data_IF_487106473512
#
_entry.id   IF_487106473512
#
_cell.length_a   1.000
_cell.length_b   1.000
_cell.length_c   1.000
_cell.angle_alpha   90.00
_cell.angle_beta   90.00
_cell.angle_gamma   90.00
#
_symmetry.space_group_name_H-M   'P 1'
#
loop_
_entity.id
_entity.type
_entity.pdbx_description
1 polymer ?
#
# COMPACT_ATOMS: atom_id res chain seq x y z
N UNK A 1 -15.80 -5.13 -9.45
CA UNK A 1 -14.49 -5.28 -9.09
C UNK A 1 -14.97 -6.04 -7.45
N UNK A 2 -15.20 -5.44 -6.46
CA UNK A 2 -15.24 -5.76 -5.25
C UNK A 2 -15.68 -7.13 -5.21
N UNK A 3 -16.50 -8.19 -5.55
CA UNK A 3 -16.70 -9.17 -5.38
C UNK A 3 -15.54 -9.93 -5.79
N UNK A 4 -15.30 -9.66 -6.82
CA UNK A 4 -13.25 -10.43 -7.55
C UNK A 4 -12.54 -9.92 -6.79
N UNK A 5 -12.49 -9.00 -6.05
CA UNK A 5 -11.37 -8.48 -4.96
C UNK A 5 -11.80 -9.35 -3.82
N UNK A 6 -13.03 -9.57 -3.58
CA UNK A 6 -13.47 -10.45 -1.83
C UNK A 6 -12.69 -11.61 -2.76
N UNK A 7 -12.86 -12.05 -3.36
CA UNK A 7 -12.61 -13.94 -3.88
C UNK A 7 -10.76 -14.30 -3.82
N UNK A 8 -10.57 -13.15 -4.64
CA UNK A 8 -8.99 -12.79 -4.08
C UNK A 8 -8.46 -12.46 -2.85
N UNK A 9 -9.07 -12.08 -2.26
CA UNK A 9 -8.59 -12.11 -0.94
C UNK A 9 -8.91 -13.19 0.02
N UNK A 10 -10.01 -14.28 -0.04
CA UNK A 10 -10.07 -14.88 0.47
C UNK A 10 -9.22 -16.26 -0.13
N UNK A 11 -8.93 -16.36 -1.53
CA UNK A 11 -7.28 -17.03 -1.92
C UNK A 11 -6.13 -16.60 -1.04
N UNK A 12 -5.96 -15.61 -0.75
CA UNK A 12 -4.68 -14.77 -0.12
C UNK A 12 -4.67 -15.64 1.30
N UNK A 13 -5.56 -15.49 1.94
CA UNK A 13 -5.49 -15.44 3.16
C UNK A 13 -5.25 -17.27 3.78
N UNK A 14 -6.38 -17.50 2.64
CA UNK A 14 -6.08 -19.39 2.55
C UNK A 14 -4.94 -19.86 2.47
N UNK A 15 -4.47 -19.37 1.17
CA UNK A 15 -2.84 -19.96 0.93
C UNK A 15 -1.43 -19.78 1.62
N UNK A 16 -1.90 -18.68 2.53
CA UNK A 16 -0.79 -18.62 3.67
C UNK A 16 -0.86 -19.60 4.86
N UNK A 17 -2.20 -19.84 5.04
CA UNK A 17 -2.02 -20.50 6.13
C UNK A 17 -2.09 -22.09 5.88
N UNK A 18 -2.36 -22.20 4.62
CA UNK A 18 -1.71 -23.86 4.56
C UNK A 18 -0.24 -24.25 4.47
N UNK A 19 0.44 -23.06 4.19
CA UNK A 19 2.35 -23.11 4.43
C UNK A 19 2.49 -23.05 5.38
N UNK A 20 2.05 -22.83 6.23
CA UNK A 20 2.56 -22.38 8.15
C UNK A 20 3.56 -23.81 8.16
N UNK A 21 4.71 -23.26 8.24
CA UNK A 21 5.83 -23.92 8.83
C UNK A 21 6.65 -22.59 9.43
N UNK A 22 6.50 -22.01 10.75
CA UNK A 22 7.58 -21.15 11.25
C UNK A 22 9.04 -21.61 11.25
N UNK A 23 10.05 -20.99 10.62
CA UNK A 23 11.14 -21.50 10.80
C UNK A 23 11.60 -20.31 12.30
N UNK A 24 12.45 -21.01 13.53
CA UNK A 24 12.99 -20.34 14.54
C UNK A 24 13.80 -18.94 14.26
N UNK A 25 13.50 -18.12 14.80
CA UNK A 25 14.31 -17.16 14.28
C UNK A 25 16.03 -17.60 14.78
N UNK A 26 15.94 -18.40 16.45
CA UNK A 26 17.09 -18.58 16.78
C UNK A 26 18.37 -19.59 16.02
N UNK A 27 17.97 -20.49 14.72
CA UNK A 27 18.38 -20.83 14.00
C UNK A 27 19.41 -19.73 12.82
N UNK A 28 18.84 -18.76 12.70
CA UNK A 28 19.14 -17.74 11.38
C UNK A 28 20.05 -16.82 12.27
N UNK A 29 19.96 -16.40 13.11
CA UNK A 29 20.81 -15.23 13.79
C UNK A 29 22.02 -16.13 14.69
N UNK A 30 22.72 -17.06 13.91
CA UNK A 30 24.22 -17.60 14.37
C UNK A 30 25.33 -17.14 13.76
N UNK A 31 25.18 -16.52 12.46
CA UNK A 31 25.90 -15.76 11.78
C UNK A 31 26.38 -13.93 12.20
N UNK A 32 27.70 -14.28 12.09
CA UNK A 32 28.24 -12.93 12.82
C UNK A 32 27.75 -11.38 12.42
N UNK A 33 27.37 -11.65 10.90
CA UNK A 33 26.94 -10.68 10.12
C UNK A 33 26.50 -10.13 9.17
N UNK A 34 24.78 -10.45 9.58
CA UNK A 34 23.50 -10.48 8.54
C UNK A 34 23.31 -9.27 7.79
N UNK A 35 22.71 -8.96 6.32
CA UNK A 35 22.13 -7.55 6.37
C UNK A 35 20.90 -7.52 6.51
N UNK A 36 20.32 -5.95 6.76
CA UNK A 36 19.05 -5.82 7.39
C UNK A 36 18.10 -6.97 6.70
N UNK A 37 18.06 -6.73 5.16
CA UNK A 37 17.41 -7.61 3.97
C UNK A 37 17.52 -9.08 4.92
N UNK A 38 18.19 -9.44 5.31
CA UNK A 38 18.06 -10.97 5.71
C UNK A 38 17.68 -10.85 6.68
N UNK A 39 17.90 -10.22 7.85
CA UNK A 39 17.03 -9.88 9.32
C UNK A 39 15.53 -9.89 8.73
N UNK A 40 15.39 -8.82 8.05
CA UNK A 40 13.85 -8.73 7.77
C UNK A 40 13.10 -9.51 7.46
N UNK A 41 13.73 -10.50 6.03
CA UNK A 41 12.96 -11.86 5.55
C UNK A 41 12.96 -12.63 6.18
N UNK A 42 13.41 -12.89 7.78
CA UNK A 42 13.72 -13.77 8.69
C UNK A 42 12.47 -13.58 9.41
N UNK A 43 12.62 -11.94 10.03
CA UNK A 43 11.32 -11.71 10.83
C UNK A 43 10.20 -12.27 9.63
N UNK A 44 9.95 -11.69 8.49
CA UNK A 44 8.73 -12.33 7.92
C UNK A 44 8.03 -13.88 7.75
N UNK A 45 9.36 -14.49 8.02
CA UNK A 45 8.81 -16.02 7.88
C UNK A 45 8.86 -16.12 9.51
N UNK A 46 8.85 -15.74 10.67
CA UNK A 46 8.97 -16.75 11.86
C UNK A 46 7.43 -15.66 12.42
N UNK A 47 7.20 -14.64 12.09
CA UNK A 47 6.23 -13.77 12.41
C UNK A 47 4.59 -13.60 11.84
N UNK A 48 3.74 -14.49 12.29
CA UNK A 48 2.64 -14.80 11.53
C UNK A 48 1.49 -13.67 11.11
N UNK A 49 1.61 -12.53 12.28
CA UNK A 49 0.97 -11.80 12.15
C UNK A 49 1.68 -10.70 11.02
N UNK A 50 3.03 -10.40 11.09
CA UNK A 50 3.41 -9.64 9.92
C UNK A 50 2.93 -9.91 8.45
N UNK A 51 3.00 -11.53 8.04
CA UNK A 51 3.26 -12.18 6.81
C UNK A 51 1.14 -11.17 6.96
N UNK A 52 0.79 -11.52 7.53
CA UNK A 52 -0.91 -11.61 7.17
C UNK A 52 -1.09 -9.77 6.84
N UNK A 53 -0.34 -9.04 8.01
CA UNK A 53 -0.04 -7.40 7.37
C UNK A 53 0.31 -7.57 5.81
N UNK A 54 1.42 -7.83 5.52
CA UNK A 54 1.69 -7.63 4.23
C UNK A 54 1.34 -8.36 3.28
N UNK A 55 0.45 -9.65 3.55
CA UNK A 55 -0.46 -10.02 2.40
C UNK A 55 -1.31 -9.10 2.22
N UNK A 56 -1.99 -8.54 3.30
CA UNK A 56 -3.35 -7.54 3.10
C UNK A 56 -2.96 -6.18 2.11
N UNK A 57 -1.57 -6.09 2.57
CA UNK A 57 -0.99 -4.92 1.38
C UNK A 57 -0.99 -5.14 -0.15
N UNK A 58 -0.25 -5.94 -0.10
CA UNK A 58 -0.08 -6.86 -1.15
C UNK A 58 -1.76 -6.89 -2.06
N UNK A 59 -2.54 -7.59 -1.57
CA UNK A 59 -3.95 -8.15 -1.87
C UNK A 59 -4.57 -6.11 -1.86
N UNK A 60 -4.41 -5.06 -1.72
CA UNK A 60 -4.78 -3.96 -1.59
C UNK A 60 -3.92 -3.03 -2.90
N UNK A 61 -3.11 -3.30 -3.37
CA UNK A 61 -1.53 -2.58 -4.45
C UNK A 61 -2.12 -3.61 -5.53
N UNK A 62 -2.24 -4.88 -5.36
CA UNK A 62 -3.29 -5.38 -6.50
C UNK A 62 -4.49 -5.71 -6.72
N UNK A 63 -5.07 -5.15 -6.49
CA UNK A 63 -6.12 -4.56 -6.33
C UNK A 63 -6.29 -3.13 -7.00
N UNK A 64 -5.87 -2.24 -6.25
CA UNK A 64 -5.42 -0.69 -6.97
C UNK A 64 -4.87 -0.69 -8.34
N UNK A 65 -3.61 -1.55 -8.20
CA UNK A 65 -2.96 -2.00 -9.96
C UNK A 65 -3.90 -2.46 -10.78
N UNK A 66 -5.06 -3.15 -10.48
CA UNK A 66 -6.01 -3.62 -11.37
C UNK A 66 -7.16 -2.86 -12.08
N UNK A 67 -7.64 -1.86 -10.93
CA UNK A 67 -8.75 -0.55 -11.45
C UNK A 67 -7.65 0.59 -12.04
N UNK A 68 -6.30 1.14 -11.66
CA UNK A 68 -5.66 1.81 -12.31
C UNK A 68 -5.00 1.36 -13.78
N UNK A 69 -5.33 0.14 -14.25
CA UNK A 69 -5.28 -0.16 -15.72
C UNK A 69 -6.99 -0.03 -16.31
N UNK A 70 -7.61 -0.46 -15.56
CA UNK A 70 -9.13 -0.62 -15.93
C UNK A 70 -9.61 0.86 -16.52
N UNK A 71 -9.19 1.99 -15.10
CA UNK A 71 -9.80 3.49 -15.50
C UNK A 71 -8.96 3.78 -16.71
N UNK A 72 -7.85 4.07 -16.66
CA UNK A 72 -7.16 4.83 -17.73
C UNK A 72 -7.26 6.55 -17.21
N UNK A 73 -6.94 6.82 -15.98
CA UNK A 73 -7.43 8.21 -15.84
C UNK A 73 -6.33 9.52 -15.67
N UNK A 74 -5.34 8.85 -15.45
CA UNK A 74 -4.16 9.20 -15.14
C UNK A 74 -3.87 10.13 -16.23
N UNK A 75 -3.29 11.56 -16.13
CA UNK A 75 -2.62 12.36 -17.16
C UNK A 75 -1.36 11.76 -17.87
N UNK A 76 -1.22 11.81 -18.87
CA UNK A 76 0.24 11.49 -19.51
C UNK A 76 1.28 12.44 -18.88
N UNK A 77 2.40 11.76 -18.16
CA UNK A 77 3.69 12.01 -17.45
C UNK A 77 4.53 12.25 -18.90
N UNK A 78 5.07 13.54 -18.78
CA UNK A 78 5.86 14.33 -20.05
C UNK A 78 7.31 13.49 -19.19
N UNK A 79 7.45 12.48 -20.47
CA UNK A 79 8.97 12.57 -20.36
C UNK A 79 9.79 12.39 -21.47
N UNK A 80 10.42 13.49 -21.15
CA UNK A 80 11.27 14.26 -22.02
C UNK A 80 12.55 14.29 -21.22
N UNK A 81 12.66 13.23 -20.77
CA UNK A 81 13.93 13.64 -19.58
C UNK A 81 14.93 14.98 -19.32
N UNK A 82 14.21 16.35 -19.17
CA UNK A 82 14.39 17.52 -19.15
C UNK A 82 13.67 17.93 -17.99
N UNK A 83 14.29 18.10 -17.00
CA UNK A 83 13.99 18.68 -15.43
C UNK A 83 13.40 20.23 -15.86
N UNK A 84 12.20 20.53 -15.48
CA UNK A 84 11.86 21.93 -15.67
C UNK A 84 12.25 22.79 -17.08
N UNK A 85 11.63 21.75 -18.41
CA UNK A 85 12.16 22.27 -19.33
C UNK A 85 11.93 23.38 -19.94
N UNK A 86 10.40 24.34 -19.11
CA UNK A 86 9.96 25.36 -19.62
C UNK A 86 11.21 26.28 -18.74
N UNK A 87 11.17 26.70 -17.35
CA UNK A 87 11.72 27.06 -16.53
C UNK A 87 13.27 27.44 -17.09
N UNK A 88 14.10 26.09 -17.77
CA UNK A 88 15.48 26.50 -18.22
C UNK A 88 15.30 26.92 -19.36
N UNK A 89 14.43 26.55 -20.14
CA UNK A 89 14.30 27.65 -21.47
C UNK A 89 14.10 28.63 -21.70
N UNK A 90 13.07 29.60 -20.39
CA UNK A 90 12.99 30.87 -20.27
C UNK A 90 14.40 31.60 -19.23
N UNK A 91 15.43 30.54 -18.51
CA UNK A 91 16.50 31.08 -18.08
C UNK A 91 17.47 31.33 -19.23
N UNK A 92 17.71 30.22 -20.03
CA UNK A 92 18.61 30.53 -21.16
C UNK A 92 18.40 31.91 -22.00
N UNK A 93 17.08 31.84 -22.41
CA UNK A 93 16.57 33.19 -22.74
C UNK A 93 16.44 34.37 -21.98
N UNK A 94 16.41 34.35 -21.06
CA UNK A 94 16.03 35.50 -19.77
C UNK A 94 17.37 36.62 -20.05
N UNK A 95 18.45 36.44 -20.87
CA UNK A 95 19.57 37.25 -20.72
C UNK A 95 18.74 38.37 -21.91
N UNK A 96 18.28 37.92 -21.95
CA UNK A 96 18.14 39.71 -23.33
C UNK A 96 17.19 40.18 -22.95
N UNK A 97 17.50 41.57 -23.46
CA UNK A 97 16.87 42.68 -22.71
C UNK A 97 15.75 42.83 -22.40
N UNK A 98 14.61 42.57 -23.16
CA UNK A 98 13.37 42.73 -23.01
C UNK A 98 12.63 41.95 -22.29
N UNK A 99 13.28 41.34 -21.36
CA UNK A 99 12.49 40.37 -20.17
C UNK A 99 12.95 40.58 -18.59
N UNK A 100 13.56 41.63 -18.56
CA UNK A 100 13.94 41.64 -16.98
C UNK A 100 13.06 41.72 -16.08
N UNK A 101 11.77 42.30 -15.75
CA UNK A 101 11.14 42.49 -15.09
C UNK A 101 10.12 40.96 -14.81
N UNK A 102 9.89 40.10 -15.95
CA UNK A 102 8.99 38.76 -15.91
C UNK A 102 10.48 37.39 -15.36
N UNK A 103 11.28 38.05 -15.20
CA UNK A 103 12.45 37.46 -14.77
C UNK A 103 13.15 37.18 -13.35
N UNK A 104 11.97 38.34 -12.25
CA UNK A 104 12.47 38.96 -11.23
C UNK A 104 11.73 37.71 -10.09
N UNK A 105 10.68 37.34 -10.43
CA UNK A 105 9.88 36.32 -9.63
C UNK A 105 10.31 34.70 -9.78
N UNK A 106 11.28 34.61 -11.00
CA UNK A 106 11.03 33.21 -11.30
C UNK A 106 12.45 33.09 -10.38
N UNK A 107 12.91 31.66 -10.64
CA UNK A 107 14.01 30.71 -10.10
C UNK A 107 15.35 31.19 -10.74
N UNK A 108 16.53 31.16 -10.34
CA UNK A 108 17.89 31.44 -10.72
C UNK A 108 18.92 30.36 -11.32
N UNK A 109 18.56 29.13 -10.35
CA UNK A 109 19.02 28.11 -10.53
C UNK A 109 17.79 26.68 -11.04
N UNK A 110 18.31 25.62 -10.90
CA UNK A 110 17.63 24.19 -11.68
C UNK A 110 17.63 23.05 -10.68
N UNK A 111 18.73 23.44 -9.62
CA UNK A 111 18.41 22.57 -8.20
C UNK A 111 17.09 22.32 -7.64
N UNK A 112 16.61 21.18 -7.48
CA UNK A 112 15.62 21.24 -6.79
C UNK A 112 14.46 21.97 -5.48
N UNK A 113 15.90 22.10 -4.85
CA UNK A 113 15.79 23.26 -3.72
C UNK A 113 15.77 24.42 -4.13
N UNK A 114 15.53 24.63 -5.11
CA UNK A 114 16.34 26.44 -5.67
C UNK A 114 14.29 27.34 -5.42
N UNK A 115 13.79 26.69 -5.88
CA UNK A 115 12.29 27.60 -5.38
C UNK A 115 12.13 27.82 -3.81
N UNK A 116 12.43 26.90 -3.00
CA UNK A 116 12.44 26.49 -1.94
C UNK A 116 13.82 28.26 -1.08
N UNK A 117 15.13 27.94 -1.45
CA UNK A 117 16.34 28.23 -1.24
C UNK A 117 15.76 29.76 -1.56
N UNK A 118 15.57 30.37 -2.46
CA UNK A 118 15.17 31.75 -3.12
C UNK A 118 13.71 32.14 -2.90
N UNK A 119 13.06 31.57 -2.59
CA UNK A 119 11.67 31.54 -2.42
C UNK A 119 11.00 32.49 -3.64
N UNK A 120 11.12 31.90 -4.58
CA UNK A 120 10.63 31.97 -6.18
C UNK A 120 9.59 30.57 -7.05
N UNK A 121 9.19 31.11 -7.55
CA UNK A 121 8.32 30.02 -8.38
C UNK A 121 9.05 29.68 -9.82
N UNK A 122 8.53 27.95 -9.94
CA UNK A 122 9.05 28.08 -11.42
C UNK A 122 8.14 28.13 -12.35
N UNK A 123 8.30 27.55 -13.65
CA UNK A 123 7.25 28.22 -14.67
C UNK A 123 6.12 27.92 -14.52
N UNK A 124 4.79 27.99 -14.59
CA UNK A 124 3.39 27.26 -14.49
C UNK A 124 3.11 25.87 -14.78
N UNK A 125 3.35 25.85 -16.53
CA UNK A 125 3.62 24.46 -16.77
C UNK A 125 4.50 23.58 -15.98
N UNK A 126 5.93 24.07 -15.52
CA UNK A 126 6.63 23.01 -14.96
C UNK A 126 6.13 22.59 -13.47
N UNK A 127 5.52 23.40 -12.99
CA UNK A 127 4.85 23.50 -11.80
C UNK A 127 3.43 21.97 -12.19
N UNK A 128 2.67 22.61 -12.99
CA UNK A 128 1.60 21.60 -13.36
C UNK A 128 2.08 19.97 -13.44
N UNK A 129 2.95 20.21 -14.68
CA UNK A 129 3.88 18.70 -14.75
C UNK A 129 4.40 18.12 -13.45
N UNK A 130 5.40 18.43 -12.68
CA UNK A 130 5.62 18.42 -10.88
C UNK A 130 4.42 18.09 -10.46
N UNK A 131 3.23 18.28 -10.50
CA UNK A 131 2.00 17.92 -9.29
C UNK A 131 1.37 16.85 -10.10
N UNK A 132 1.44 16.61 -11.47
CA UNK A 132 0.75 15.30 -12.13
C UNK A 132 1.69 14.27 -12.17
N UNK A 133 3.39 14.39 -12.30
CA UNK A 133 4.16 13.49 -11.95
C UNK A 133 4.37 13.05 -10.13
N UNK A 134 4.29 14.02 -9.04
CA UNK A 134 3.90 13.47 -7.67
C UNK A 134 2.69 12.67 -7.75
N UNK A 135 1.89 13.13 -8.45
CA UNK A 135 0.30 12.41 -8.37
C UNK A 135 0.65 11.04 -8.41
N UNK A 136 0.87 10.66 -10.20
CA UNK A 136 1.32 9.31 -10.93
C UNK A 136 2.13 8.83 -9.82
N UNK A 137 3.44 8.97 -9.84
CA UNK A 137 4.84 8.29 -8.64
C UNK A 137 3.89 7.78 -7.33
N UNK A 138 2.73 8.71 -6.76
CA UNK A 138 2.20 8.72 -5.51
C UNK A 138 0.99 7.37 -5.81
N UNK A 139 0.70 6.77 -7.29
CA UNK A 139 -0.78 6.03 -7.61
C UNK A 139 0.51 5.07 -7.93
N UNK A 140 1.93 4.78 -8.55
CA UNK A 140 2.59 3.36 -8.71
C UNK A 140 2.70 2.86 -7.48
N UNK A 141 3.34 3.97 -5.76
CA UNK A 141 3.86 3.14 -5.30
C UNK A 141 2.27 2.53 -4.54
N UNK A 142 1.25 3.12 -4.30
CA UNK A 142 -0.26 2.88 -3.84
C UNK A 142 -0.36 0.97 -4.45
N UNK A 143 0.16 1.09 -5.73
CA UNK A 143 -0.05 -0.38 -6.64
C UNK A 143 0.65 -1.05 -6.84
N UNK A 144 2.17 -1.15 -5.70
CA UNK A 144 3.08 -1.78 -5.39
C UNK A 144 4.09 -1.91 -6.77
N UNK A 145 3.84 -0.68 -7.50
CA UNK A 145 4.58 -0.78 -8.71
C UNK A 145 5.82 0.31 -8.48
N UNK A 146 6.85 -0.04 -7.59
CA UNK A 146 7.48 1.06 -6.96
C UNK A 146 8.82 1.31 -7.80
N UNK A 147 9.30 0.20 -9.36
CA UNK A 147 10.37 0.33 -9.59
C UNK A 147 10.11 1.56 -11.11
N UNK A 148 8.59 1.22 -11.36
CA UNK A 148 7.70 2.35 -12.53
C UNK A 148 7.93 3.20 -11.60
N UNK A 149 7.54 3.69 -10.62
CA UNK A 149 7.57 5.26 -10.05
C UNK A 149 8.88 5.53 -10.06
N UNK A 150 10.01 4.94 -10.11
CA UNK A 150 11.76 5.26 -9.61
C UNK A 150 11.60 5.81 -11.39
N UNK A 151 10.99 4.88 -12.52
CA UNK A 151 11.13 4.92 -13.88
C UNK A 151 10.49 6.17 -14.46
N UNK A 152 9.79 6.45 -14.04
CA UNK A 152 9.09 7.89 -13.70
C UNK A 152 9.80 8.92 -13.60
N UNK A 153 10.36 9.06 -12.42
CA UNK A 153 11.08 10.09 -12.17
C UNK A 153 12.39 10.55 -13.14
N UNK A 154 12.95 9.20 -13.05
CA UNK A 154 13.98 9.35 -14.16
C UNK A 154 13.25 9.37 -15.68
N UNK A 155 12.49 9.17 -16.11
CA UNK A 155 11.89 9.62 -17.30
C UNK A 155 11.53 11.40 -17.58
N UNK A 156 11.28 11.58 -16.49
CA UNK A 156 11.08 13.37 -16.04
C UNK A 156 12.41 14.23 -16.07
N UNK A 157 13.43 13.35 -16.28
CA UNK A 157 14.76 13.96 -15.76
C UNK A 157 15.03 14.17 -14.26
N UNK A 158 14.42 13.98 -13.81
CA UNK A 158 14.20 13.89 -11.97
C UNK A 158 14.95 12.94 -11.43
N UNK A 159 15.87 11.97 -11.92
CA UNK A 159 16.72 11.17 -10.53
C UNK A 159 17.10 11.74 -9.83
N UNK A 160 16.94 12.48 -9.00
CA UNK A 160 17.25 13.18 -7.81
C UNK A 160 16.02 12.96 -6.83
N UNK A 161 14.85 12.66 -7.42
CA UNK A 161 13.97 12.48 -6.76
C UNK A 161 13.85 10.89 -6.94
N UNK A 162 14.00 10.15 -7.75
CA UNK A 162 14.26 8.71 -7.58
C UNK A 162 15.38 8.06 -6.54
N UNK A 163 16.47 8.72 -6.94
CA UNK A 163 17.59 8.17 -5.55
C UNK A 163 16.28 8.81 -3.84
N UNK A 164 15.79 9.72 -3.72
CA UNK A 164 15.30 9.96 -2.36
C UNK A 164 14.26 8.70 -2.63
N UNK A 165 13.21 8.48 -3.40
CA UNK A 165 12.62 7.69 -3.24
C UNK A 165 13.17 6.03 -2.91
N UNK A 166 14.45 5.76 -3.54
CA UNK A 166 15.61 4.50 -3.18
C UNK A 166 16.03 4.22 -2.03
N UNK A 167 16.23 5.65 -1.21
CA UNK A 167 16.59 5.45 0.20
C UNK A 167 15.91 4.49 1.02
N UNK A 168 14.99 4.01 1.13
CA UNK A 168 14.21 3.40 2.00
C UNK A 168 14.22 1.70 2.01
N UNK A 169 15.35 1.26 1.04
CA UNK A 169 15.77 -0.22 0.86
C UNK A 169 16.57 -0.78 1.62
N UNK A 170 16.02 -1.80 2.31
CA UNK A 170 17.12 -2.87 2.97
C UNK A 170 18.25 -2.30 2.67
N UNK A 171 19.39 -2.46 3.86
CA UNK A 171 21.00 -2.53 3.20
C UNK A 171 21.02 -4.55 2.71
N UNK A 172 21.20 -5.01 2.20
CA UNK A 172 21.70 -6.33 1.68
C UNK A 172 22.94 -6.15 1.11
N UNK A 173 23.52 -7.46 1.59
CA UNK A 173 24.75 -7.99 1.29
C UNK A 173 24.51 -9.03 -0.20
N UNK A 174 25.36 -9.03 -1.61
CA UNK A 174 24.89 -9.72 -2.17
C UNK A 174 25.60 -10.67 -2.05
N UNK A 175 25.26 -11.92 -2.87
CA UNK A 175 26.39 -13.28 -2.41
C UNK A 175 27.29 -13.09 -3.35
N UNK A 176 28.57 -13.62 -2.63
CA UNK A 176 30.03 -13.45 -3.08
C UNK A 176 30.23 -14.52 -4.12
N UNK A 177 30.72 -14.88 -5.26
CA UNK A 177 31.13 -15.47 -6.51
C UNK A 177 32.22 -16.33 -5.66
N UNK A 178 32.95 -15.48 -5.00
CA UNK A 178 34.55 -15.97 -4.32
C UNK A 178 34.71 -15.99 -3.29
N UNK A 179 35.18 -15.95 -2.38
CA UNK A 179 35.57 -15.35 -1.13
C UNK A 179 36.39 -14.47 -0.75
N UNK A 180 37.08 -14.12 -2.04
CA UNK A 180 38.50 -13.18 -2.51
C UNK A 180 37.51 -11.78 -3.17
N UNK A 181 36.58 -12.16 -3.65
CA UNK A 181 35.66 -10.80 -4.17
C UNK A 181 35.43 -9.59 -2.83
N UNK A 182 34.91 -8.49 -3.84
CA UNK A 182 34.79 -7.43 -2.85
C UNK A 182 33.19 -7.70 -2.58
N UNK A 183 33.13 -7.11 -1.10
CA UNK A 183 31.37 -7.19 -1.11
C UNK A 183 30.57 -6.56 -1.61
N UNK A 184 29.85 -6.18 -2.00
CA UNK A 184 28.88 -6.11 -3.19
C UNK A 184 27.73 -5.76 -2.30
N UNK A 185 27.33 -4.81 -2.36
CA UNK A 185 26.06 -4.15 -1.21
C UNK A 185 24.73 -3.23 -2.13
N UNK A 186 23.54 -3.81 -1.66
CA UNK A 186 22.06 -3.32 -2.44
C UNK A 186 21.89 -2.21 -1.40
N UNK A 187 20.64 -1.77 -1.78
CA UNK A 187 20.01 -0.60 -0.49
C UNK A 187 20.82 0.66 -0.26
N UNK A 188 20.41 1.17 1.00
CA UNK A 188 20.49 2.12 2.16
C UNK A 188 21.20 1.78 3.28
N UNK A 189 22.95 1.76 3.95
CA UNK A 189 23.37 1.85 4.75
C UNK A 189 22.70 2.80 5.70
N UNK A 190 22.49 4.12 5.69
CA UNK A 190 22.12 4.87 6.17
C UNK A 190 20.49 5.14 5.85
N UNK A 191 19.78 4.11 6.49
CA UNK A 191 18.43 4.01 6.14
C UNK A 191 17.99 4.77 7.31
N UNK A 192 18.09 5.08 7.95
CA UNK A 192 17.58 5.91 9.69
C UNK A 192 17.48 7.22 9.34
N UNK A 193 19.40 7.83 9.04
CA UNK A 193 19.41 9.01 8.28
C UNK A 193 18.47 9.07 7.18
N UNK A 194 18.09 8.68 6.15
CA UNK A 194 17.32 8.85 5.44
C UNK A 194 15.93 9.14 5.92
N UNK A 195 15.46 7.87 6.95
CA UNK A 195 14.11 8.13 7.35
C UNK A 195 14.46 9.96 8.00
N UNK A 196 15.18 10.38 8.69
CA UNK A 196 15.12 11.35 9.24
C UNK A 196 14.84 12.80 8.29
N UNK A 197 15.70 12.49 7.49
CA UNK A 197 15.74 13.61 5.97
C UNK A 197 14.11 13.52 5.26
N UNK A 198 13.52 12.30 5.58
CA UNK A 198 12.22 12.17 4.58
C UNK A 198 11.11 12.72 5.53
N UNK A 199 11.61 12.69 6.99
CA UNK A 199 10.47 13.20 7.58
C UNK A 199 10.42 14.83 7.39
N UNK A 200 11.30 15.10 7.55
CA UNK A 200 11.82 16.82 6.79
C UNK A 200 10.70 17.19 5.44
N UNK A 201 10.82 16.44 4.42
CA UNK A 201 9.79 16.50 3.46
C UNK A 201 8.08 16.24 3.84
N UNK A 202 8.00 15.11 4.16
CA UNK A 202 6.86 14.46 4.52
C UNK A 202 6.18 15.30 5.49
N UNK A 203 6.64 15.90 6.87
CA UNK A 203 6.34 17.42 7.37
C UNK A 203 6.35 18.82 6.85
N UNK A 204 6.69 18.84 5.53
CA UNK A 204 6.92 20.51 4.64
C UNK A 204 5.73 20.68 4.09
N UNK A 205 4.51 21.56 4.89
CA UNK A 205 3.04 21.72 3.99
C UNK A 205 3.38 22.49 2.70
N UNK A 206 4.68 22.90 2.25
CA UNK A 206 4.31 23.55 1.07
C UNK A 206 5.28 22.84 -0.05
N UNK A 207 5.12 21.28 -0.03
CA UNK A 207 5.61 20.56 -0.76
C UNK A 207 4.54 19.74 -1.31
N UNK A 208 4.64 19.40 -2.30
CA UNK A 208 3.73 18.80 -3.32
C UNK A 208 2.69 17.69 -1.72
N UNK A 209 1.29 17.47 -1.65
CA UNK A 209 0.85 16.65 -1.01
C UNK A 209 1.41 15.23 -1.66
N UNK A 210 1.45 14.91 -2.74
CA UNK A 210 1.21 13.33 -3.25
C UNK A 210 3.09 13.25 -3.03
N UNK A 211 3.88 14.07 -3.39
CA UNK A 211 5.19 13.39 -2.79
C UNK A 211 5.26 13.81 -1.57
N UNK A 212 4.83 14.39 -0.66
CA UNK A 212 4.73 14.17 1.08
C UNK A 212 4.22 12.88 1.42
N UNK A 213 3.08 12.58 0.29
CA UNK A 213 2.50 11.04 1.17
C UNK A 213 3.33 9.83 0.16
N UNK A 214 3.86 10.32 -0.46
CA UNK A 214 5.40 9.06 -1.20
C UNK A 214 6.05 8.81 -0.16
N UNK A 215 7.38 9.64 0.05
CA UNK A 215 7.97 9.54 1.14
C UNK A 215 7.28 9.36 2.33
N UNK A 216 6.36 10.06 2.97
CA UNK A 216 6.00 9.46 4.42
C UNK A 216 5.55 7.90 4.54
N UNK A 217 4.72 7.33 2.94
CA UNK A 217 4.71 5.97 3.46
C UNK A 217 5.85 5.10 3.12
N UNK A 218 6.92 5.28 2.69
CA UNK A 218 8.16 4.60 2.64
C UNK A 218 8.89 4.92 3.92
N UNK A 219 8.71 6.39 4.64
CA UNK A 219 9.24 6.56 5.74
C UNK A 219 8.51 5.95 7.12
N UNK A 220 7.27 5.38 6.73
CA UNK A 220 6.64 5.57 7.92
C UNK A 220 5.73 6.44 8.57
N UNK A 221 5.44 7.32 7.93
CA UNK A 221 4.90 8.67 8.53
C UNK A 221 3.28 8.39 7.84
N UNK A 222 2.66 8.15 8.69
CA UNK A 222 0.90 8.53 8.29
C UNK A 222 0.44 9.38 8.38
N UNK A 223 0.67 10.33 8.94
CA UNK A 223 -0.15 11.72 8.82
C UNK A 223 0.32 12.41 7.25
N UNK A 224 1.27 12.37 6.65
CA UNK A 224 1.45 12.99 5.09
C UNK A 224 0.74 11.71 4.09
N UNK A 225 0.31 11.42 4.64
CA UNK A 225 -0.19 9.59 3.59
C UNK A 225 -1.39 10.01 3.75
N UNK A 226 -1.95 9.75 4.82
CA UNK A 226 -3.60 10.06 4.85
C UNK A 226 -4.02 11.31 3.87
N UNK A 227 -3.52 12.20 3.98
CA UNK A 227 -3.84 13.40 3.34
C UNK A 227 -4.03 13.27 1.32
N UNK A 228 -3.32 12.08 1.08
CA UNK A 228 -3.30 11.52 -0.41
C UNK A 228 -4.31 10.76 -0.62
N UNK A 229 -4.89 9.94 0.34
CA UNK A 229 -5.76 8.68 0.41
C UNK A 229 -7.76 9.41 0.56
N UNK A 230 -7.77 10.78 0.68
CA UNK A 230 -8.93 11.01 0.40
C UNK A 230 -10.30 10.43 0.59
N UNK A 231 -10.08 9.88 1.87
CA UNK A 231 -11.24 9.34 2.87
C UNK A 231 -11.91 7.80 2.21
N UNK A 232 -11.11 6.99 1.33
CA UNK A 232 -11.25 5.89 0.27
C UNK A 232 -10.69 5.05 1.31
N UNK A 233 -11.62 3.93 1.51
CA UNK A 233 -11.33 2.96 2.82
C UNK A 233 -10.35 1.88 2.34
N UNK A 234 -10.30 1.62 0.94
CA UNK A 234 -8.90 0.88 0.13
C UNK A 234 -7.71 1.71 0.92
N UNK A 235 -7.33 2.93 0.72
CA UNK A 235 -6.32 3.83 0.32
C UNK A 235 -5.92 4.05 2.39
N UNK A 236 -6.76 4.47 3.02
CA UNK A 236 -7.01 4.28 4.42
C UNK A 236 -5.94 2.78 4.88
N UNK A 237 -6.73 1.66 4.85
CA UNK A 237 -6.04 1.02 5.38
C UNK A 237 -5.09 0.30 4.91
N UNK A 238 -4.73 0.57 3.59
CA UNK A 238 -3.52 0.58 2.61
C UNK A 238 -2.35 1.17 3.58
N UNK A 239 -2.84 2.23 3.84
CA UNK A 239 -1.58 3.56 4.29
C UNK A 239 -1.41 3.18 5.82
N UNK A 240 -2.40 2.68 6.48
CA UNK A 240 -2.08 2.41 8.11
C UNK A 240 -1.40 1.05 8.11
N UNK A 241 -1.76 0.30 7.28
CA UNK A 241 -1.16 -1.62 7.73
C UNK A 241 0.10 -1.23 7.05
N UNK A 242 0.76 -0.18 5.94
CA UNK A 242 2.29 -0.09 5.54
C UNK A 242 3.09 0.26 6.94
N UNK A 243 2.69 1.52 7.22
CA UNK A 243 2.83 1.78 8.36
C UNK A 243 2.97 1.60 9.66
N UNK A 244 2.54 0.85 9.98
CA UNK A 244 2.67 -0.61 10.96
C UNK A 244 3.57 -1.50 10.50
N UNK A 245 3.74 -2.18 9.06
CA UNK A 245 5.09 -3.27 8.87
C UNK A 245 6.32 -2.40 9.50
N UNK A 246 6.00 -1.10 8.55
CA UNK A 246 7.85 -0.15 8.54
C UNK A 246 7.83 -0.08 10.12
N UNK A 247 6.66 0.73 11.23
CA UNK A 247 6.98 0.39 12.27
C UNK A 247 7.80 -0.76 12.90
N UNK A 248 6.85 -1.88 12.76
CA UNK A 248 7.87 -3.19 13.09
C UNK A 248 8.91 -3.35 12.96
N UNK A 249 9.16 -3.30 11.56
CA UNK A 249 10.60 -3.23 11.07
C UNK A 249 11.39 -2.68 10.89
N UNK A 250 11.03 -1.37 11.29
CA UNK A 250 12.38 -0.51 12.51
C UNK A 250 12.70 -1.17 13.23
N UNK A 251 11.41 -1.60 14.67
CA UNK A 251 12.17 -1.53 15.92
C UNK A 251 12.54 -3.08 15.98
N UNK A 252 12.36 -4.05 15.31
CA UNK A 252 12.91 -5.37 14.65
C UNK A 252 14.66 -5.01 14.52
N UNK A 253 14.93 -4.20 13.71
CA UNK A 253 16.32 -3.72 12.99
C UNK A 253 17.16 -3.22 14.29
N UNK A 254 16.14 -2.39 15.06
CA UNK A 254 16.87 -1.53 16.58
C UNK A 254 17.09 -2.93 17.35
N UNK A 255 16.69 -3.20 17.65
CA UNK A 255 16.67 -4.80 18.58
C UNK A 255 17.73 -5.52 18.49
N UNK A 256 18.16 -5.95 17.18
CA UNK A 256 18.94 -6.49 16.57
C UNK A 256 20.68 -6.06 15.92
N UNK A 257 20.67 -4.83 16.49
CA UNK A 257 21.47 -3.56 15.78
C UNK A 257 22.77 -4.14 16.11
N UNK A 258 23.23 -4.85 16.87
CA UNK A 258 24.38 -5.94 17.03
C UNK A 258 24.55 -6.77 16.35
N UNK A 259 23.83 -6.78 15.16
CA UNK A 259 23.87 -8.33 14.28
C UNK A 259 23.96 -7.86 12.59
N UNK A 260 23.47 -6.28 12.78
CA UNK A 260 23.60 -5.75 11.72
C UNK A 260 24.86 -4.60 11.63
N UNK A 261 26.14 -4.97 11.49
CA UNK A 261 27.35 -3.92 11.48
C UNK A 261 27.33 -2.94 10.68
N UNK A 262 25.93 -2.54 10.07
CA UNK A 262 26.10 -1.52 9.08
C UNK A 262 24.65 -0.50 9.24
N UNK A 263 24.64 -0.11 10.25
CA UNK A 263 23.23 0.98 10.62
C UNK A 263 25.03 2.41 10.91
N UNK A 264 25.01 3.25 9.82
CA UNK A 264 26.44 4.55 9.50
C UNK A 264 25.33 5.57 10.30
N UNK A 265 23.92 5.34 10.79
CA UNK A 265 23.91 6.16 11.40
C UNK A 265 23.68 6.72 12.63
N UNK A 266 24.53 7.84 12.68
CA UNK A 266 24.83 8.30 13.99
C UNK A 266 24.12 8.52 15.19
N UNK A 267 24.51 8.41 16.61
CA UNK A 267 22.99 8.06 17.71
C UNK A 267 22.18 9.37 17.72
N UNK A 268 23.03 10.77 17.96
CA UNK A 268 22.14 11.69 18.00
C UNK A 268 21.15 11.66 16.66
N UNK A 269 21.25 11.63 15.64
CA UNK A 269 20.20 11.32 14.59
C UNK A 269 19.20 10.51 15.01
N UNK A 270 19.73 9.47 15.40
CA UNK A 270 18.83 8.27 15.72
C UNK A 270 17.77 8.65 16.70
N UNK A 271 18.15 9.52 17.79
CA UNK A 271 17.42 9.88 19.22
C UNK A 271 16.11 10.96 18.40
N UNK A 272 16.70 11.65 17.37
CA UNK A 272 16.17 12.72 16.79
C UNK A 272 14.69 11.87 16.03
N UNK A 273 15.29 11.26 15.46
CA UNK A 273 14.31 10.11 14.08
C UNK A 273 13.30 9.58 15.21
N UNK A 274 13.58 8.78 16.69
CA UNK A 274 12.57 7.98 17.63
C UNK A 274 11.39 9.14 18.29
N UNK A 275 12.31 10.69 19.00
CA UNK A 275 11.07 11.37 18.88
C UNK A 275 10.22 11.90 18.25
N UNK A 276 10.67 12.24 17.16
CA UNK A 276 9.74 12.65 15.73
C UNK A 276 8.78 11.83 15.37
N UNK A 277 9.47 10.47 15.03
CA UNK A 277 8.55 9.47 14.50
C UNK A 277 8.39 8.24 15.71
N UNK A 278 7.16 8.68 16.36
CA UNK A 278 6.09 8.29 17.08
C UNK A 278 4.72 7.07 16.21
N UNK A 279 5.20 5.84 16.54
CA UNK A 279 3.88 4.96 16.24
C UNK A 279 3.35 4.15 16.65
N UNK A 280 2.71 4.42 17.14
CA UNK A 280 1.83 3.48 18.07
C UNK A 280 1.57 1.95 17.22
N UNK A 281 1.88 0.99 18.43
CA UNK A 281 1.56 -0.62 17.71
C UNK A 281 0.25 -0.60 17.90
N UNK A 282 -0.67 -0.89 16.80
CA UNK A 282 -2.12 -1.31 16.47
C UNK A 282 -2.07 -2.56 16.22
N UNK A 283 -2.80 -3.51 16.85
CA UNK A 283 -3.81 -4.68 16.29
C UNK A 283 -4.94 -4.43 14.98
N UNK A 284 -4.67 -5.44 14.18
CA UNK A 284 -5.34 -5.02 13.13
C UNK A 284 -7.23 -4.63 13.26
N UNK A 285 -7.53 -4.69 14.41
CA UNK A 285 -9.07 -4.41 15.26
C UNK A 285 -8.74 -3.21 14.95
N UNK A 286 -7.87 -1.81 15.84
CA UNK A 286 -7.07 -1.14 16.05
C UNK A 286 -7.45 -0.13 15.01
N UNK A 287 -6.65 -0.91 14.17
CA UNK A 287 -6.43 0.21 13.07
C UNK A 287 -8.01 0.06 11.54
N UNK A 288 -8.81 -0.83 11.48
CA UNK A 288 -9.83 -0.55 10.96
C UNK A 288 -11.13 0.19 12.17
N UNK A 289 -10.89 0.32 13.44
CA UNK A 289 -11.38 1.54 14.22
C UNK A 289 -10.76 2.67 13.87
N UNK A 290 -9.95 2.96 13.72
CA UNK A 290 -8.95 4.16 13.19
C UNK A 290 -9.60 4.79 11.81
N UNK A 291 -9.21 3.69 10.77
CA UNK A 291 -10.14 3.75 9.57
C UNK A 291 -11.38 4.39 9.67
N UNK A 292 -12.29 3.54 10.38
CA UNK A 292 -13.81 3.83 10.45
C UNK A 292 -13.97 5.52 11.22
N UNK A 293 -12.81 5.71 12.02
CA UNK A 293 -13.52 7.64 12.30
C UNK A 293 -12.77 8.59 11.18
N UNK A 294 -12.20 7.86 10.25
CA UNK A 294 -11.55 8.89 8.87
C UNK A 294 -12.47 8.69 7.80
N UNK A 295 -13.33 7.88 7.83
CA UNK A 295 -14.44 7.33 6.99
C UNK A 295 -15.27 8.56 6.62
N UNK A 296 -15.70 9.77 7.54
CA UNK A 296 -16.48 10.75 7.38
C UNK A 296 -17.86 10.27 7.32
N UNK A 297 -18.48 9.26 7.94
CA UNK A 297 -19.61 8.74 7.69
C UNK A 297 -20.29 7.98 6.52
N UNK A 298 -19.18 8.13 5.69
CA UNK A 298 -19.74 7.03 4.71
C UNK A 298 -19.34 5.69 5.52
N UNK A 299 -20.51 4.71 4.94
CA UNK A 299 -20.41 3.37 5.15
C UNK A 299 -19.76 2.22 4.58
N UNK A 300 -19.39 1.37 4.57
CA UNK A 300 -18.36 0.24 3.94
C UNK A 300 -19.73 -0.93 3.08
N UNK A 301 -18.85 -0.78 1.61
CA UNK A 301 -20.29 -1.88 1.45
C UNK A 301 -20.34 -3.03 1.83
N UNK A 302 -21.38 -3.39 1.54
CA UNK A 302 -21.78 -5.11 1.50
C UNK A 302 -20.60 -5.85 1.60
N UNK A 303 -19.60 -5.86 0.65
CA UNK A 303 -18.32 -6.48 -0.05
C UNK A 303 -17.08 -5.60 0.98
N UNK A 304 -17.43 -4.57 1.45
CA UNK A 304 -16.15 -4.31 2.11
C UNK A 304 -16.11 -4.50 4.02
N UNK A 305 -17.77 -4.74 4.63
CA UNK A 305 -17.91 -5.18 5.25
C UNK A 305 -17.40 -6.73 5.19
N UNK A 306 -17.78 -7.43 4.63
CA UNK A 306 -17.26 -8.98 4.61
C UNK A 306 -15.80 -8.75 4.26
N UNK A 307 -15.12 -8.22 3.67
CA UNK A 307 -13.58 -8.42 3.54
C UNK A 307 -12.74 -7.96 4.91
N UNK A 308 -13.30 -6.80 5.78
CA UNK A 308 -12.77 -6.72 6.78
C UNK A 308 -13.08 -7.76 7.81
N UNK A 309 -14.23 -8.39 7.90
CA UNK A 309 -14.53 -10.07 8.84
C UNK A 309 -13.66 -10.62 8.22
N UNK A 310 -13.46 -11.05 7.07
CA UNK A 310 -12.36 -12.03 6.83
C UNK A 310 -10.82 -11.71 6.73
N UNK A 311 -10.44 -10.38 6.81
CA UNK A 311 -8.99 -10.25 7.62
C UNK A 311 -9.12 -10.12 8.59
N UNK A 312 -10.30 -9.94 9.54
CA UNK A 312 -10.00 -9.80 11.17
C UNK A 312 -10.54 -11.63 11.55
N UNK A 313 -10.73 -12.57 10.41
CA UNK A 313 -10.87 -14.03 11.03
C UNK A 313 -11.96 -13.95 11.59
N UNK A 314 -13.03 -13.13 11.52
CA UNK A 314 -14.66 -12.97 12.56
C UNK A 314 -15.54 -13.40 11.42
N UNK A 315 -15.26 -14.78 10.74
CA UNK A 315 -16.43 -15.60 10.04
C UNK A 315 -17.61 -15.57 10.55
N UNK A 316 -18.10 -15.79 11.62
CA UNK A 316 -19.38 -15.74 12.64
C UNK A 316 -19.80 -14.49 12.41
N UNK A 317 -19.11 -13.03 12.62
CA UNK A 317 -19.51 -11.96 12.23
C UNK A 317 -20.29 -11.82 11.19
N UNK A 318 -20.12 -12.24 9.94
CA UNK A 318 -20.10 -12.81 8.32
C UNK A 318 -21.78 -13.60 8.97
N UNK A 319 -21.66 -14.22 9.33
CA UNK A 319 -23.29 -15.29 9.52
C UNK A 319 -24.00 -14.54 10.01
N UNK A 320 -24.05 -13.50 10.99
CA UNK A 320 -24.66 -13.12 12.14
C UNK A 320 -24.98 -11.71 11.38
N UNK A 321 -24.37 -10.80 10.39
CA UNK A 321 -24.68 -10.00 9.10
C UNK A 321 -25.71 -10.41 8.13
N UNK A 322 -25.09 -11.37 8.09
CA UNK A 322 -25.68 -11.86 6.69
C UNK A 322 -27.15 -11.93 6.59
N UNK A 323 -27.90 -12.31 8.08
CA UNK A 323 -29.48 -12.14 8.24
C UNK A 323 -29.83 -10.90 7.60
N UNK A 324 -29.34 -9.70 8.02
CA UNK A 324 -29.65 -8.64 7.74
C UNK A 324 -30.02 -8.11 6.46
N UNK A 325 -28.60 -8.54 5.60
CA UNK A 325 -28.77 -8.26 3.82
C UNK A 325 -29.58 -9.12 3.31
N UNK A 326 -30.25 -9.89 3.81
CA UNK A 326 -31.35 -10.96 2.86
C UNK A 326 -32.11 -10.00 2.70
N UNK A 327 -32.62 -9.15 3.34
CA UNK A 327 -33.50 -8.20 3.34
C UNK A 327 -33.65 -7.03 2.32
N UNK A 328 -32.26 -6.18 2.46
CA UNK A 328 -31.98 -5.12 1.71
C UNK A 328 -30.29 -5.18 0.71
N UNK A 329 -30.30 -6.25 0.90
CA UNK A 329 -28.93 -6.37 -0.31
C UNK A 329 -29.67 -6.92 -1.56
N UNK A 330 -28.61 -6.26 -2.57
CA UNK A 330 -28.73 -7.08 -4.16
C UNK A 330 -29.02 -8.63 -4.45
N UNK A 331 -29.83 -9.10 -5.67
CA UNK A 331 -29.06 -10.12 -5.81
C UNK A 331 -28.17 -10.85 -6.21
N UNK A 332 -27.34 -10.00 -6.90
CA UNK A 332 -25.83 -10.16 -6.47
C UNK A 332 -24.90 -10.27 -5.70
N UNK A 333 -25.51 -10.02 -4.18
CA UNK A 333 -24.56 -9.89 -3.52
C UNK A 333 -24.74 -10.95 -2.94
N UNK A 334 -26.27 -11.77 -2.72
CA UNK A 334 -27.17 -12.78 -1.84
C UNK A 334 -26.65 -13.60 -2.59
N UNK A 335 -26.06 -14.05 -4.01
CA UNK A 335 -25.38 -15.05 -4.80
C UNK A 335 -24.06 -15.48 -4.47
N UNK A 336 -23.06 -14.02 -4.14
CA UNK A 336 -22.06 -14.00 -3.38
C UNK A 336 -21.97 -14.65 -2.33
N UNK A 337 -22.78 -14.75 -1.39
CA UNK A 337 -22.60 -15.02 -0.15
C UNK A 337 -23.01 -16.26 0.10
N UNK A 338 -24.24 -16.88 -0.77
CA UNK A 338 -24.33 -18.34 -0.83
C UNK A 338 -22.86 -18.95 -1.03
N UNK A 339 -22.61 -18.39 -2.38
CA UNK A 339 -21.30 -19.16 -2.58
C UNK A 339 -20.03 -18.91 -1.57
N UNK A 340 -19.60 -17.98 -1.08
CA UNK A 340 -19.10 -17.92 0.08
C UNK A 340 -19.20 -18.91 1.44
N UNK A 341 -21.09 -18.91 1.68
CA UNK A 341 -20.91 -19.99 2.32
C UNK A 341 -20.67 -21.95 2.30
N UNK A 342 -20.89 -21.82 1.13
CA UNK A 342 -20.52 -22.83 0.53
C UNK A 342 -19.28 -23.50 0.73
N UNK A 343 -18.43 -22.42 0.23
CA UNK A 343 -16.68 -22.55 0.44
C UNK A 343 -16.23 -22.71 1.48
N UNK A 344 -16.75 -21.90 2.26
CA UNK A 344 -16.75 -21.55 4.06
C UNK A 344 -17.63 -23.21 4.60
N UNK A 345 -18.02 -23.88 3.87
CA UNK A 345 -18.59 -25.16 4.50
C UNK A 345 -17.56 -26.21 4.17
N UNK A 346 -17.21 -26.11 2.56
CA UNK A 346 -15.59 -27.24 1.86
C UNK A 346 -14.64 -27.10 3.21
N UNK A 347 -14.42 -25.86 3.33
CA UNK A 347 -13.24 -25.87 4.26
C UNK A 347 -13.41 -25.91 5.49
N UNK A 348 -14.38 -26.70 6.13
CA UNK A 348 -14.82 -26.49 7.53
C UNK A 348 -14.65 -25.93 8.37
N UNK A 349 -15.17 -24.41 8.01
CA UNK A 349 -15.06 -22.70 8.58
C UNK A 349 -16.21 -22.53 8.63
N UNK A 350 -16.85 -23.36 8.23
CA UNK A 350 -18.63 -22.65 8.78
C UNK A 350 -19.20 -22.78 10.57
N UNK A 351 -19.17 -21.53 11.25
CA UNK A 351 -19.26 -22.01 12.16
C UNK A 351 -21.03 -21.64 12.52
N UNK A 352 -21.74 -21.69 11.56
CA UNK A 352 -23.49 -21.34 11.79
C UNK A 352 -24.51 -21.91 10.53
N UNK A 353 -23.99 -23.47 10.73
CA UNK A 353 -25.05 -23.89 9.52
C UNK A 353 -26.14 -23.78 9.20
N UNK A 354 -27.31 -23.44 10.16
CA UNK A 354 -28.47 -22.66 10.50
C UNK A 354 -28.58 -21.20 10.04
N UNK A 355 -28.00 -20.39 10.53
CA UNK A 355 -28.30 -18.95 9.04
C UNK A 355 -27.56 -19.43 7.90
N UNK A 356 -26.69 -20.17 7.11
CA UNK A 356 -26.01 -20.32 6.05
C UNK A 356 -27.28 -21.10 5.56
N UNK A 357 -27.89 -21.62 5.78
CA UNK A 357 -29.08 -22.40 5.04
C UNK A 357 -30.18 -21.45 5.26
N UNK A 358 -30.46 -20.48 5.49
CA UNK A 358 -31.42 -19.45 5.31
C UNK A 358 -30.52 -18.54 4.21
N UNK A 359 -29.48 -18.56 4.38
CA UNK A 359 -29.14 -17.58 3.13
C UNK A 359 -29.41 -18.51 1.65
N UNK A 360 -28.88 -19.66 1.87
CA UNK A 360 -29.15 -20.82 0.89
C UNK A 360 -30.69 -20.92 0.13
N UNK A 361 -31.54 -20.96 1.26
CA UNK A 361 -33.13 -21.17 0.70
C UNK A 361 -33.16 -19.62 -0.23
N UNK A 362 -32.44 -18.64 0.75
CA UNK A 362 -33.00 -17.04 -0.28
C UNK A 362 -32.69 -17.05 -1.56
N UNK A 363 -31.68 -17.65 -1.65
CA UNK A 363 -30.57 -17.98 -3.48
C UNK A 363 -31.51 -18.56 -3.87
N UNK A 364 -31.61 -19.58 -3.42
CA UNK A 364 -32.68 -20.62 -3.95
C UNK A 364 -33.63 -20.33 -4.37
N UNK A 365 -34.42 -19.24 -4.13
CA UNK A 365 -36.16 -18.79 -3.92
C UNK A 365 -35.90 -17.74 -5.12
N UNK A 366 -34.93 -17.16 -5.00
CA UNK A 366 -34.47 -15.99 -6.51
C UNK A 366 -34.02 -17.04 -7.69
N UNK A 367 -33.47 -17.46 -7.74
CA UNK A 367 -33.20 -18.97 -8.59
C UNK A 367 -34.28 -19.35 -9.14
N UNK A 368 -35.16 -19.67 -8.48
CA UNK A 368 -36.88 -20.19 -8.45
C UNK A 368 -37.80 -19.08 -9.44
N UNK A 369 -37.58 -18.04 -8.81
CA UNK A 369 -38.12 -16.50 -9.23
C UNK A 369 -37.88 -16.59 -10.77
N UNK A 370 -36.41 -16.26 -10.98
CA UNK A 370 -35.92 -16.64 -12.32
C UNK A 370 -36.39 -17.39 -13.27
N UNK A 371 -36.22 -19.05 -12.89
CA UNK A 371 -37.05 -19.60 -13.90
C UNK A 371 -37.88 -19.22 -14.29
N UNK A 372 -39.02 -18.72 -13.20
CA UNK A 372 -40.48 -18.91 -13.53
C UNK A 372 -40.51 -17.51 -14.26
N UNK A 373 -39.86 -16.26 -14.40
CA UNK A 373 -39.99 -15.14 -14.63
C UNK A 373 -39.27 -15.44 -16.66
N UNK A 374 -38.46 -16.97 -17.00
CA UNK A 374 -37.49 -17.08 -18.12
C UNK A 374 -36.66 -16.70 -17.61
N UNK A 375 -35.84 -15.77 -16.75
CA UNK A 375 -34.90 -15.45 -17.00
C UNK A 375 -33.10 -16.40 -16.83
N UNK A 376 -33.29 -17.32 -16.64
CA UNK A 376 -32.34 -18.50 -16.46
C UNK A 376 -33.34 -19.81 -17.37
N UNK A 377 -32.46 -20.48 -17.67
CA UNK A 377 -33.03 -21.83 -18.61
C UNK A 377 -32.33 -22.95 -18.16
N UNK A 378 -31.63 -22.94 -16.66
CA UNK A 378 -30.82 -24.11 -16.04
C UNK A 378 -31.59 -24.65 -14.60
N UNK A 379 -32.47 -25.27 -14.68
CA UNK A 379 -33.23 -25.58 -13.79
C UNK A 379 -32.25 -27.05 -12.59
N UNK A 380 -31.15 -27.65 -13.25
CA UNK A 380 -30.40 -28.17 -13.03
C UNK A 380 -29.53 -27.48 -11.84
N UNK A 381 -29.30 -26.32 -11.69
CA UNK A 381 -29.14 -25.40 -10.92
C UNK A 381 -29.30 -25.41 -9.41
N UNK A 382 -30.96 -25.53 -9.55
CA UNK A 382 -31.95 -25.26 -8.17
C UNK A 382 -31.60 -26.89 -7.50
N UNK A 383 -31.67 -28.12 -8.30
CA UNK A 383 -31.26 -28.80 -7.64
C UNK A 383 -30.10 -29.11 -6.87
N UNK A 384 -28.95 -28.79 -7.72
CA UNK A 384 -27.59 -28.44 -7.24
C UNK A 384 -27.41 -28.10 -5.37
N UNK A 385 -28.21 -26.66 -5.51
CA UNK A 385 -28.28 -25.76 -4.50
C UNK A 385 -29.33 -26.36 -3.27
N UNK A 386 -30.48 -26.90 -3.68
CA UNK A 386 -31.17 -27.63 -2.35
C UNK A 386 -30.71 -28.38 -2.04
N UNK A 387 -29.82 -29.52 -2.49
CA UNK A 387 -28.91 -30.45 -2.22
C UNK A 387 -28.10 -30.15 -1.30
N UNK A 388 -27.60 -29.12 -0.84
CA UNK A 388 -26.67 -28.51 0.05
C UNK A 388 -27.47 -28.10 1.60
N UNK A 389 -28.70 -27.85 1.32
CA UNK A 389 -30.08 -27.57 2.29
C UNK A 389 -30.11 -28.61 2.96
N UNK A 390 -30.07 -28.84 4.19
CA UNK A 390 -30.82 -30.14 5.15
C UNK A 390 -32.39 -30.70 5.19
#
# INVERSE_FOLDING_TARGET
AEEANTWKLLHCLYADSIQEHPESLKNVITEGTLSQQTLVSTLFRSNSELRLLQLLVDWLESTAAYQDKATKTSAPVIGNNIHWSNTLHQLLIGNSLFNKDKNKAMVTCIDPDAPMRQKKTIHSDDQKDDSDLCKRMFTEVRCGKFKEAVSLCLSAGQAWRGAVLQGWILLHYLPREDNISPLEISGNPSRDLWKWCALGIANNVSENTHYRATVGILSGHLASTLLACQGNWEDLIWAHLKVQIESRVDNFLREHHATAEANTTAPDVLELLQSELQVEELSLQKVFNAVKALMDGKQESHYQTCQRHLMLGHVRAIMQESLEWLDSAEERFIRFLAHLILVLRLMGKDPQHDIGDKVMEKYVSQLIDRLVNGSVECPELIAYYTSTVP
#
